data_IF_187741924451
#
_entry.id   IF_187741924451
#
_cell.length_a   1.000
_cell.length_b   1.000
_cell.length_c   1.000
_cell.angle_alpha   90.00
_cell.angle_beta   90.00
_cell.angle_gamma   90.00
#
_symmetry.space_group_name_H-M   'P 1'
#
loop_
_entity.id
_entity.type
_entity.pdbx_description
1 polymer ?
#
# COMPACT_ATOMS: atom_id res chain seq x y z
N UNK A 1 11.57 0.39 21.29
CA UNK A 1 9.82 0.56 20.39
C UNK A 1 10.28 0.55 18.93
N UNK A 2 9.42 -0.72 18.77
CA UNK A 2 9.67 -1.75 17.46
C UNK A 2 8.61 -0.76 16.14
N UNK A 3 9.52 -0.06 15.48
CA UNK A 3 9.43 0.27 14.51
C UNK A 3 9.27 -0.02 12.65
N UNK A 4 8.19 -0.37 12.17
CA UNK A 4 8.43 -0.97 10.59
C UNK A 4 7.58 0.64 9.54
N UNK A 5 8.66 0.65 8.77
CA UNK A 5 8.01 0.89 7.48
C UNK A 5 7.71 0.43 6.33
N UNK A 6 6.78 0.78 5.42
CA UNK A 6 5.99 0.02 4.90
C UNK A 6 6.04 1.54 3.29
N UNK A 7 7.28 0.91 2.13
CA UNK A 7 7.14 2.09 0.76
C UNK A 7 6.24 0.91 -0.34
N UNK A 8 6.03 2.27 -0.63
CA UNK A 8 5.17 1.93 -1.85
C UNK A 8 5.76 2.91 -3.26
N UNK A 9 6.16 2.23 -4.58
CA UNK A 9 6.94 2.80 -5.19
C UNK A 9 5.92 2.40 -6.43
N UNK A 10 6.13 3.76 -7.67
CA UNK A 10 6.05 3.02 -8.53
C UNK A 10 7.04 2.67 -9.11
N UNK A 11 7.09 1.46 -10.10
CA UNK A 11 8.07 0.76 -11.03
C UNK A 11 7.78 0.71 -12.31
N UNK A 12 9.31 -0.01 -13.00
CA UNK A 12 8.58 0.44 -14.73
C UNK A 12 7.73 -0.37 -15.43
N UNK A 13 7.40 -1.66 -14.62
CA UNK A 13 6.09 -2.61 -15.23
C UNK A 13 5.27 -2.94 -13.77
N UNK A 14 5.10 -2.34 -12.68
CA UNK A 14 3.73 -1.92 -12.01
C UNK A 14 4.33 -1.14 -10.36
N UNK A 15 3.91 -1.69 -9.46
CA UNK A 15 4.07 -1.61 -7.92
C UNK A 15 5.05 -1.72 -7.15
N UNK A 16 6.06 -1.68 -6.63
CA UNK A 16 7.08 -2.22 -5.52
C UNK A 16 6.93 -1.64 -4.12
N UNK A 17 6.86 -3.16 -3.60
CA UNK A 17 6.46 -2.67 -2.24
C UNK A 17 7.25 -3.17 -1.08
N UNK A 18 7.88 -2.69 -0.30
CA UNK A 18 8.67 -3.11 0.55
C UNK A 18 8.35 -2.84 2.00
N UNK A 19 9.22 -3.91 3.12
CA UNK A 19 8.86 -3.86 4.44
C UNK A 19 10.36 -3.39 4.98
N UNK A 20 10.75 -2.41 5.76
CA UNK A 20 11.77 -2.36 6.49
C UNK A 20 11.81 -1.71 7.90
N UNK A 21 12.60 -2.88 8.86
CA UNK A 21 12.43 -2.32 10.06
C UNK A 21 13.26 -3.57 10.66
N UNK A 22 13.50 -3.71 12.32
CA UNK A 22 14.34 -4.40 12.92
C UNK A 22 13.73 -5.71 12.22
N UNK A 23 14.26 -6.48 12.51
CA UNK A 23 13.90 -8.24 12.63
C UNK A 23 13.85 -9.18 14.00
N UNK A 24 12.64 -7.92 14.75
CA UNK A 24 12.08 -8.57 16.26
C UNK A 24 10.92 -8.95 15.61
N UNK A 25 11.10 -10.45 15.52
CA UNK A 25 10.10 -11.62 15.35
C UNK A 25 9.07 -11.83 16.17
N UNK A 26 9.05 -11.35 17.34
CA UNK A 26 8.01 -11.71 18.37
C UNK A 26 7.48 -10.19 18.70
N UNK A 27 8.17 -9.03 18.43
CA UNK A 27 7.09 -7.97 19.01
C UNK A 27 5.36 -7.87 17.85
N UNK A 28 4.77 -7.08 18.42
CA UNK A 28 3.62 -6.97 18.44
C UNK A 28 3.49 -6.33 17.13
N UNK A 29 3.93 -5.62 16.92
CA UNK A 29 4.58 -4.54 15.38
C UNK A 29 5.13 -5.07 14.01
N UNK A 30 5.51 -6.20 14.27
CA UNK A 30 6.10 -7.45 13.31
C UNK A 30 4.94 -8.10 12.85
N UNK A 31 4.49 -8.93 13.55
CA UNK A 31 3.12 -9.67 13.51
C UNK A 31 2.28 -8.52 12.64
N UNK A 32 1.67 -7.45 13.05
CA UNK A 32 0.90 -6.22 12.26
C UNK A 32 2.09 -6.25 10.53
N UNK A 33 2.55 -5.82 10.98
CA UNK A 33 3.36 -5.30 9.36
C UNK A 33 2.84 -6.67 8.04
N UNK A 34 3.37 -7.53 8.88
CA UNK A 34 3.66 -9.41 8.29
C UNK A 34 2.08 -9.68 7.59
N UNK A 35 0.94 -8.75 8.73
CA UNK A 35 -0.73 -9.46 8.11
C UNK A 35 -0.32 -8.33 7.22
N UNK A 36 0.15 -7.13 7.08
CA UNK A 36 -0.11 -5.80 6.81
C UNK A 36 0.66 -6.27 5.38
N UNK A 37 1.48 -6.67 5.02
CA UNK A 37 1.97 -6.98 3.74
C UNK A 37 1.75 -8.18 2.98
N UNK A 38 0.92 -9.29 3.65
CA UNK A 38 -0.14 -10.08 3.16
C UNK A 38 -1.24 -9.73 2.62
N UNK A 39 -1.74 -8.73 2.81
CA UNK A 39 -2.96 -7.96 2.30
C UNK A 39 -2.48 -6.78 0.97
N UNK A 40 -1.52 -6.40 1.01
CA UNK A 40 -0.69 -5.72 0.06
C UNK A 40 -0.94 -6.14 -1.57
N UNK A 41 -1.03 -7.52 -1.86
CA UNK A 41 -1.30 -7.75 -3.53
C UNK A 41 -2.72 -7.36 -4.01
N UNK A 42 -3.72 -8.03 -3.09
CA UNK A 42 -5.00 -7.75 -3.36
C UNK A 42 -5.42 -6.37 -3.12
N UNK A 43 -4.89 -5.71 -2.50
CA UNK A 43 -5.01 -3.99 -2.63
C UNK A 43 -4.45 -3.48 -3.71
N UNK A 44 -3.35 -3.34 -3.97
CA UNK A 44 -2.53 -3.12 -5.41
C UNK A 44 -3.13 -3.37 -6.79
N UNK A 45 -3.73 -4.61 -6.70
CA UNK A 45 -4.86 -5.29 -7.70
C UNK A 45 -5.90 -4.14 -8.02
N UNK A 46 -6.80 -4.08 -6.87
CA UNK A 46 -7.85 -3.22 -6.52
C UNK A 46 -7.61 -1.72 -7.04
N UNK A 47 -6.51 -1.01 -6.44
CA UNK A 47 -6.13 -0.06 -6.77
C UNK A 47 -5.17 0.28 -8.29
N UNK A 48 -4.93 -0.52 -9.17
CA UNK A 48 -4.24 -1.12 -10.33
C UNK A 48 -5.80 -0.74 -11.41
N UNK A 49 -6.62 -1.59 -10.93
CA UNK A 49 -7.63 -1.25 -11.65
C UNK A 49 -8.38 -0.01 -11.46
N UNK A 50 -8.77 0.35 -10.43
CA UNK A 50 -9.00 1.70 -9.92
C UNK A 50 -8.68 3.16 -10.85
N UNK A 51 -7.24 3.06 -10.77
CA UNK A 51 -6.11 3.88 -11.52
C UNK A 51 -6.13 3.50 -13.17
N UNK A 52 -6.31 2.04 -13.75
CA UNK A 52 -6.61 2.21 -14.83
C UNK A 52 -7.80 2.39 -15.65
N UNK A 53 -8.95 1.99 -14.77
CA UNK A 53 -10.30 2.54 -15.13
C UNK A 53 -10.83 3.91 -15.62
N UNK A 54 -11.71 4.02 -16.68
CA UNK A 54 -11.66 5.52 -17.07
C UNK A 54 -13.52 5.90 -16.78
N UNK A 55 -14.27 4.76 -16.31
CA UNK A 55 -15.65 5.49 -16.19
C UNK A 55 -15.52 6.76 -15.28
N UNK A 56 -16.79 7.06 -15.63
CA UNK A 56 -16.80 8.90 -14.64
C UNK A 56 -17.31 8.38 -13.07
N UNK A 57 -17.21 7.50 -12.54
CA UNK A 57 -17.30 6.78 -11.44
C UNK A 57 -15.96 7.04 -10.89
N UNK A 58 -15.11 6.22 -11.44
CA UNK A 58 -13.59 6.31 -10.77
C UNK A 58 -12.73 7.42 -11.38
N UNK A 59 -13.35 8.21 -12.45
CA UNK A 59 -12.83 9.73 -12.43
C UNK A 59 -12.92 10.54 -11.30
N UNK A 60 -14.21 10.46 -11.17
CA UNK A 60 -14.71 11.20 -9.77
C UNK A 60 -14.21 11.06 -8.50
N UNK A 61 -14.28 9.19 -8.18
CA UNK A 61 -13.76 8.73 -7.08
C UNK A 61 -11.91 9.18 -6.82
N UNK A 62 -11.44 9.49 -8.05
CA UNK A 62 -9.92 10.14 -8.03
C UNK A 62 -9.43 11.28 -7.55
N UNK A 63 -10.72 12.17 -7.94
CA UNK A 63 -10.77 13.59 -8.13
C UNK A 63 -10.91 14.02 -6.45
N UNK A 64 -11.72 13.37 -5.96
CA UNK A 64 -12.12 13.41 -4.84
C UNK A 64 -11.51 12.93 -3.66
N UNK A 65 -10.22 12.32 -3.69
CA UNK A 65 -9.30 11.57 -2.92
C UNK A 65 -8.27 12.95 -2.76
N UNK A 66 -8.25 13.79 -1.37
CA UNK A 66 -7.94 14.69 -1.47
C UNK A 66 -5.76 13.87 -1.23
N UNK A 67 -5.10 14.24 -1.61
CA UNK A 67 -3.52 13.85 -1.25
C UNK A 67 -3.42 14.78 -0.27
N UNK A 68 -3.58 14.30 1.05
CA UNK A 68 -3.69 14.76 2.42
C UNK A 68 -3.31 13.28 3.25
N UNK A 69 -2.05 12.91 2.79
CA UNK A 69 -1.94 11.73 3.88
C UNK A 69 -0.67 12.86 4.80
N UNK A 70 -1.37 13.66 5.90
CA UNK A 70 -0.73 14.33 7.19
C UNK A 70 -0.52 13.41 8.17
#
# INVERSE_FOLDING_TARGET
MSEYTITVKDAENGISVNLAGPADENSVAYIVAQVVMRFIPEIVKKAAVRATCQCDKCKAAREDSPQTLH
#
